data_IF_327164959642
#
_entry.id   IF_327164959642
#
_cell.length_a   1.000
_cell.length_b   1.000
_cell.length_c   1.000
_cell.angle_alpha   90.00
_cell.angle_beta   90.00
_cell.angle_gamma   90.00
#
_symmetry.space_group_name_H-M   'P 1'
#
loop_
_entity.id
_entity.type
_entity.pdbx_description
1 polymer ?
#
# COMPACT_ATOMS: atom_id res chain seq x y z
N UNK A 1 -41.76 2.50 30.94
CA UNK A 1 -40.38 2.76 30.97
C UNK A 1 -39.86 1.98 30.21
N UNK A 2 -39.53 2.37 28.57
CA UNK A 2 -38.84 1.21 27.80
C UNK A 2 -37.12 1.33 28.04
N UNK A 3 -36.47 0.18 28.48
CA UNK A 3 -35.34 -0.05 28.61
C UNK A 3 -34.55 0.15 27.32
N UNK A 4 -33.64 1.05 27.30
CA UNK A 4 -32.37 1.13 26.65
C UNK A 4 -31.68 0.46 26.49
N UNK A 5 -31.78 -0.54 25.23
CA UNK A 5 -30.71 -1.59 24.72
C UNK A 5 -29.59 -0.87 24.76
N UNK A 6 -28.79 -1.24 25.35
CA UNK A 6 -27.39 -0.86 25.05
C UNK A 6 -26.72 -1.89 24.17
N UNK A 7 -26.36 -1.43 23.00
CA UNK A 7 -25.99 -2.21 21.73
C UNK A 7 -24.61 -2.44 21.44
N UNK A 8 -24.14 -2.14 22.82
CA UNK A 8 -22.27 -3.05 23.51
C UNK A 8 -22.67 -4.36 23.54
N UNK A 9 -23.96 -4.94 24.43
CA UNK A 9 -24.01 -6.47 25.50
C UNK A 9 -24.71 -6.93 23.74
N UNK A 10 -24.68 -6.66 22.68
CA UNK A 10 -25.41 -7.81 21.38
C UNK A 10 -23.98 -9.02 20.61
N UNK A 11 -22.75 -8.40 21.24
CA UNK A 11 -21.67 -9.15 20.38
C UNK A 11 -21.18 -10.30 21.38
N UNK A 12 -21.45 -10.17 23.06
CA UNK A 12 -20.85 -10.55 24.13
C UNK A 12 -21.37 -12.10 24.38
N UNK A 13 -22.48 -12.27 23.80
CA UNK A 13 -23.75 -13.85 23.75
C UNK A 13 -23.58 -14.19 22.13
N UNK A 14 -22.61 -13.70 21.43
CA UNK A 14 -22.79 -14.55 20.40
C UNK A 14 -21.43 -15.58 20.07
N UNK A 15 -22.49 -16.81 20.05
CA UNK A 15 -21.48 -18.05 19.51
C UNK A 15 -20.85 -17.93 18.43
N UNK A 16 -19.81 -17.40 17.88
CA UNK A 16 -19.18 -17.18 16.92
C UNK A 16 -18.96 -18.72 16.27
N UNK A 17 -19.06 -19.40 14.93
CA UNK A 17 -18.66 -20.26 14.30
C UNK A 17 -17.78 -20.10 13.25
N UNK A 18 -16.52 -20.96 13.41
CA UNK A 18 -16.16 -20.51 11.62
C UNK A 18 -16.54 -20.73 10.50
N UNK A 19 -16.62 -19.80 9.56
CA UNK A 19 -17.08 -20.61 8.15
C UNK A 19 -15.38 -20.50 7.17
N UNK A 20 -15.90 -21.54 6.34
CA UNK A 20 -14.94 -21.82 5.54
C UNK A 20 -15.51 -21.72 4.19
N UNK A 21 -14.31 -21.06 3.05
CA UNK A 21 -14.83 -21.23 1.86
C UNK A 21 -14.07 -22.03 1.16
N UNK A 22 -14.38 -22.71 0.02
CA UNK A 22 -14.06 -23.70 -0.94
C UNK A 22 -12.57 -22.89 -1.43
N UNK A 23 -11.78 -23.27 -1.57
CA UNK A 23 -10.62 -22.70 -2.75
C UNK A 23 -9.53 -23.33 -3.55
N UNK A 24 -8.85 -23.41 -4.53
CA UNK A 24 -7.76 -24.14 -4.61
C UNK A 24 -6.44 -24.09 -3.69
N UNK A 25 -5.85 -25.00 -3.45
CA UNK A 25 -4.39 -25.12 -2.68
C UNK A 25 -3.35 -24.09 -3.28
N UNK A 26 -2.40 -23.24 -2.79
CA UNK A 26 -1.21 -23.24 -3.27
C UNK A 26 -0.07 -24.03 -3.12
N UNK A 27 0.54 -24.18 -4.05
CA UNK A 27 1.45 -25.77 -4.73
C UNK A 27 2.78 -25.15 -4.39
N UNK A 28 3.32 -24.01 -4.14
CA UNK A 28 4.33 -23.66 -3.65
C UNK A 28 4.40 -22.89 -2.33
N UNK A 29 5.65 -22.71 -1.79
CA UNK A 29 5.85 -21.74 -0.83
C UNK A 29 6.63 -20.40 -0.72
N UNK A 30 5.80 -19.57 -1.51
CA UNK A 30 6.49 -17.72 -1.54
C UNK A 30 5.00 -17.25 -2.03
N UNK A 31 4.03 -18.06 -2.33
CA UNK A 31 2.83 -17.31 -3.24
C UNK A 31 1.65 -17.21 -2.51
N UNK A 32 1.86 -17.38 -1.13
CA UNK A 32 0.58 -17.29 -0.01
C UNK A 32 0.16 -15.75 -0.34
N UNK A 33 0.64 -14.83 -0.02
CA UNK A 33 0.34 -13.57 -0.50
C UNK A 33 -0.11 -12.95 -0.78
N UNK A 34 0.14 -13.64 -2.41
CA UNK A 34 -0.67 -13.32 -3.99
C UNK A 34 -1.78 -14.37 -3.78
N UNK A 35 -2.01 -15.64 -3.66
CA UNK A 35 -3.48 -16.08 -3.06
C UNK A 35 -4.18 -15.25 -2.46
N UNK A 36 -3.77 -14.72 -1.37
CA UNK A 36 -4.76 -14.27 -0.33
C UNK A 36 -5.44 -12.69 -0.75
N UNK A 37 -4.46 -12.19 -1.69
CA UNK A 37 -5.30 -10.75 -2.44
C UNK A 37 -6.47 -10.91 -3.31
N UNK A 38 -6.36 -11.77 -4.63
CA UNK A 38 -7.47 -11.82 -5.12
C UNK A 38 -8.53 -12.73 -4.44
N UNK A 39 -7.88 -13.49 -3.62
CA UNK A 39 -9.12 -14.06 -2.21
C UNK A 39 -10.24 -12.95 -1.97
N UNK A 40 -9.26 -12.10 -0.85
CA UNK A 40 -9.96 -10.71 -0.37
C UNK A 40 -10.73 -9.88 -1.66
N UNK A 41 -10.15 -9.73 -2.67
CA UNK A 41 -10.81 -9.13 -3.62
C UNK A 41 -12.52 -9.90 -3.77
N UNK A 42 -12.70 -11.06 -4.35
CA UNK A 42 -13.40 -11.94 -4.54
C UNK A 42 -14.77 -11.89 -3.34
N UNK A 43 -14.23 -11.58 -2.30
CA UNK A 43 -14.98 -12.05 -1.08
C UNK A 43 -15.69 -10.27 -1.04
N UNK A 44 -14.94 -9.22 -1.07
CA UNK A 44 -15.30 -7.83 -0.84
C UNK A 44 -16.38 -7.33 -2.14
N UNK A 45 -16.02 -7.98 -3.84
CA UNK A 45 -17.06 -8.31 -4.65
C UNK A 45 -18.05 -8.92 -4.56
N UNK A 46 -18.50 -9.74 -3.72
CA UNK A 46 -19.69 -10.15 -3.22
C UNK A 46 -20.52 -10.06 -1.93
N UNK A 47 -20.10 -9.33 -1.26
CA UNK A 47 -20.38 -8.35 -0.07
C UNK A 47 -21.80 -7.68 -0.64
N UNK A 48 -22.73 -7.92 0.41
CA UNK A 48 -22.92 -8.95 1.89
C UNK A 48 -22.66 -9.80 1.87
N UNK A 49 -22.54 -10.95 0.55
CA UNK A 49 -22.59 -12.41 0.79
C UNK A 49 -21.28 -12.90 0.89
N UNK A 50 -21.26 -14.05 1.09
CA UNK A 50 -19.93 -14.87 1.27
C UNK A 50 -20.25 -15.83 0.13
N UNK A 51 -18.72 -15.89 -0.65
CA UNK A 51 -18.59 -16.49 -1.68
C UNK A 51 -18.80 -18.09 -1.45
N UNK A 52 -19.26 -18.93 -2.06
CA UNK A 52 -19.33 -20.09 -1.85
C UNK A 52 -18.08 -21.09 -2.39
N UNK A 53 -17.63 -20.48 -3.11
CA UNK A 53 -16.22 -20.71 -3.67
C UNK A 53 -15.32 -19.89 -4.02
N UNK A 54 -13.92 -19.68 -3.85
CA UNK A 54 -13.23 -18.44 -4.66
C UNK A 54 -12.03 -19.32 -5.35
N UNK A 55 -12.27 -18.78 -6.55
CA UNK A 55 -11.48 -19.23 -8.08
C UNK A 55 -10.39 -18.46 -8.16
N UNK A 56 -9.27 -19.48 -8.02
CA UNK A 56 -8.10 -18.93 -7.96
C UNK A 56 -7.02 -20.06 -8.86
N UNK A 57 -6.38 -19.51 -10.46
CA UNK A 57 -5.89 -20.52 -10.68
C UNK A 57 -3.98 -21.01 -10.30
N UNK A 58 -3.73 -21.94 -9.36
CA UNK A 58 -2.49 -22.40 -8.66
C UNK A 58 -1.30 -22.63 -9.77
N UNK A 59 -0.68 -21.32 -10.79
CA UNK A 59 0.18 -21.84 -11.43
C UNK A 59 1.53 -20.64 -11.38
N UNK A 60 2.37 -21.05 -11.70
CA UNK A 60 3.43 -20.34 -11.17
C UNK A 60 3.98 -18.92 -12.46
N UNK A 61 3.30 -18.75 -13.23
CA UNK A 61 2.35 -18.19 -14.71
C UNK A 61 1.74 -17.20 -13.81
N UNK A 62 0.24 -17.76 -13.28
CA UNK A 62 -0.92 -17.27 -12.75
C UNK A 62 -0.62 -16.26 -11.42
N UNK A 63 0.53 -16.54 -11.11
CA UNK A 63 1.17 -16.00 -9.64
C UNK A 63 1.75 -14.60 -10.04
N UNK A 64 2.50 -14.80 -11.16
CA UNK A 64 3.27 -13.68 -11.65
C UNK A 64 2.15 -12.58 -12.28
N UNK A 65 1.37 -13.38 -12.80
CA UNK A 65 0.46 -12.61 -13.77
C UNK A 65 0.05 -11.53 -12.66
N UNK A 66 -0.89 -12.25 -11.49
CA UNK A 66 -1.34 -11.64 -10.32
C UNK A 66 -0.43 -10.56 -9.51
N UNK A 67 0.40 -10.59 -9.04
CA UNK A 67 1.60 -9.97 -8.72
C UNK A 67 1.81 -9.15 -10.10
N UNK A 68 1.58 -8.78 -11.02
CA UNK A 68 1.80 -7.78 -11.97
C UNK A 68 0.37 -6.91 -11.54
N UNK A 69 -0.59 -7.49 -12.15
CA UNK A 69 -1.89 -6.72 -11.77
C UNK A 69 -2.11 -6.41 -10.51
N UNK A 70 -1.95 -7.02 -9.82
CA UNK A 70 -2.37 -5.83 -8.12
C UNK A 70 -1.14 -4.95 -8.19
N UNK A 71 0.33 -4.89 -8.30
CA UNK A 71 0.86 -4.26 -8.24
C UNK A 71 0.82 -2.51 -9.38
N UNK A 72 0.03 -3.00 -10.60
CA UNK A 72 -0.32 -2.20 -11.63
C UNK A 72 -1.90 -1.10 -11.05
N UNK A 73 -2.30 -2.28 -10.02
CA UNK A 73 -3.79 -1.61 -9.30
C UNK A 73 -3.28 -0.50 -8.39
N UNK A 74 -2.08 -0.94 -7.48
CA UNK A 74 -1.74 -0.35 -6.35
C UNK A 74 -1.01 1.03 -6.94
N UNK A 75 -0.45 0.97 -7.87
CA UNK A 75 0.70 2.23 -8.96
C UNK A 75 -0.90 3.05 -9.57
N UNK A 76 -1.72 3.02 -10.44
CA UNK A 76 -2.73 3.63 -10.68
C UNK A 76 -3.75 4.04 -9.89
N UNK A 77 -3.82 3.26 -8.55
CA UNK A 77 -4.74 3.40 -7.68
C UNK A 77 -3.94 4.97 -6.50
N UNK A 78 -2.22 4.77 -6.49
CA UNK A 78 -1.67 5.52 -6.03
C UNK A 78 -1.92 6.72 -6.29
N UNK A 79 -1.62 8.02 -4.95
CA UNK A 79 -1.68 9.42 -5.44
C UNK A 79 -0.15 10.00 -5.63
N UNK A 80 -0.43 11.12 -6.14
CA UNK A 80 1.22 11.48 -6.48
C UNK A 80 1.44 12.11 -4.83
N UNK A 81 2.90 11.91 -4.34
CA UNK A 81 3.08 12.27 -3.21
C UNK A 81 4.35 13.25 -3.40
N UNK A 82 4.59 14.21 -4.59
CA UNK A 82 5.50 15.07 -5.03
C UNK A 82 5.19 16.15 -3.83
N UNK A 83 4.34 16.19 -2.49
CA UNK A 83 3.86 16.97 -2.25
C UNK A 83 4.83 16.64 -0.53
N UNK A 84 5.18 15.50 -0.62
CA UNK A 84 5.34 15.09 0.36
C UNK A 84 7.44 14.19 0.78
N UNK A 85 7.82 14.45 1.74
CA UNK A 85 9.09 14.25 1.41
C UNK A 85 9.10 12.12 1.58
N UNK A 86 10.45 11.93 0.77
CA UNK A 86 9.74 10.37 0.16
C UNK A 86 10.89 9.72 1.48
N UNK A 87 11.26 10.31 2.15
CA UNK A 87 11.67 9.84 3.80
C UNK A 87 10.66 10.00 5.01
N UNK A 88 10.17 11.00 5.39
CA UNK A 88 9.86 11.30 6.43
C UNK A 88 8.04 11.75 6.21
N UNK A 89 7.87 11.30 5.19
CA UNK A 89 6.32 11.36 4.41
C UNK A 89 5.64 13.00 5.40
N UNK A 90 6.49 13.65 5.76
CA UNK A 90 5.40 15.40 5.41
C UNK A 90 5.70 16.14 4.80
N UNK A 91 4.67 17.16 4.65
CA UNK A 91 4.34 18.35 4.18
C UNK A 91 5.08 19.21 4.49
N UNK A 92 5.40 19.99 3.21
CA UNK A 92 5.81 21.91 3.60
C UNK A 92 4.44 22.35 4.92
N UNK A 93 3.86 22.03 4.76
CA UNK A 93 2.67 23.08 5.68
C UNK A 93 2.55 22.68 6.67
N UNK A 94 3.23 22.09 6.92
CA UNK A 94 3.83 20.94 8.75
C UNK A 94 4.59 21.70 8.94
N UNK A 95 5.37 22.71 8.47
CA UNK A 95 6.93 22.93 8.99
C UNK A 95 6.71 24.85 8.96
N UNK A 96 8.25 24.80 10.04
CA UNK A 96 8.59 26.32 10.32
C UNK A 96 9.39 26.44 8.85
N UNK A 97 9.95 27.81 8.20
CA UNK A 97 10.57 28.39 7.32
C UNK A 97 12.18 27.62 7.21
N UNK A 98 12.62 27.54 8.10
CA UNK A 98 13.99 27.29 8.76
C UNK A 98 13.95 25.27 7.87
N UNK A 99 12.97 25.03 8.28
CA UNK A 99 12.65 23.18 7.81
C UNK A 99 12.68 23.02 6.42
N UNK A 100 12.24 23.61 5.76
CA UNK A 100 11.81 23.90 4.25
C UNK A 100 12.73 23.68 3.01
N UNK A 101 13.51 23.46 3.08
CA UNK A 101 14.84 23.50 2.03
C UNK A 101 14.71 21.73 1.09
N UNK A 102 14.16 21.79 0.15
CA UNK A 102 14.25 20.63 -0.56
C UNK A 102 15.01 20.82 -1.49
N UNK A 103 15.59 18.90 -1.84
CA UNK A 103 16.32 19.25 -2.74
C UNK A 103 15.04 18.10 -4.02
N UNK A 104 15.41 18.40 -5.11
CA UNK A 104 15.08 17.86 -6.15
C UNK A 104 15.48 16.93 -6.89
N UNK A 105 15.31 15.84 -7.51
CA UNK A 105 16.23 14.85 -7.96
C UNK A 105 15.33 14.20 -8.94
N UNK A 106 16.06 14.03 -10.27
CA UNK A 106 15.64 13.31 -11.12
C UNK A 106 16.43 12.04 -11.55
N UNK A 107 15.80 10.66 -11.04
CA UNK A 107 16.67 9.35 -11.22
C UNK A 107 17.20 9.30 -12.56
N UNK A 108 18.45 8.51 -12.88
CA UNK A 108 18.67 8.87 -14.22
C UNK A 108 17.55 7.36 -15.37
N UNK A 109 16.85 6.61 -14.91
CA UNK A 109 15.99 6.03 -15.12
C UNK A 109 14.51 5.96 -15.18
N UNK A 110 14.38 7.25 -14.09
CA UNK A 110 12.85 7.18 -13.86
C UNK A 110 12.19 8.52 -14.80
N UNK A 111 10.90 8.61 -15.30
CA UNK A 111 10.17 9.84 -15.48
C UNK A 111 9.29 10.54 -14.37
N UNK A 112 9.96 10.49 -13.06
CA UNK A 112 9.68 10.80 -12.32
C UNK A 112 10.30 11.66 -10.85
N UNK A 113 9.55 12.70 -10.51
CA UNK A 113 10.33 13.54 -9.52
C UNK A 113 10.64 12.90 -8.49
N UNK A 114 11.10 12.98 -7.31
CA UNK A 114 10.96 13.17 -6.34
C UNK A 114 11.59 13.71 -5.06
N UNK A 115 11.17 13.89 -3.81
CA UNK A 115 11.41 15.20 -3.20
C UNK A 115 11.63 14.94 -1.93
N UNK A 116 12.86 15.44 -1.34
CA UNK A 116 13.29 15.18 -0.06
C UNK A 116 13.67 16.50 0.70
N UNK A 117 13.35 16.79 2.37
CA UNK A 117 13.69 17.31 2.87
C UNK A 117 15.85 17.32 2.66
N UNK A 118 15.97 18.32 2.93
CA UNK A 118 17.53 18.58 2.93
C UNK A 118 18.10 18.01 4.26
N UNK A 119 17.51 17.82 5.85
CA UNK A 119 17.85 17.70 6.69
C UNK A 119 17.68 16.09 6.86
N UNK A 120 16.64 15.60 5.61
CA UNK A 120 16.26 13.68 6.00
C UNK A 120 17.36 13.11 5.17
N UNK A 121 17.89 14.01 4.52
CA UNK A 121 18.95 13.42 3.39
C UNK A 121 20.36 13.66 4.43
N UNK A 122 20.19 13.99 5.50
CA UNK A 122 21.28 14.60 6.16
C UNK A 122 22.53 15.20 5.42
N UNK A 123 22.05 15.74 4.29
CA UNK A 123 23.42 16.14 3.55
C UNK A 123 23.53 17.55 3.51
N UNK A 124 24.77 18.33 3.40
CA UNK A 124 24.96 20.23 3.38
C UNK A 124 24.06 20.44 1.80
N UNK A 125 23.66 21.24 2.03
CA UNK A 125 23.13 21.84 0.47
C UNK A 125 24.03 21.97 -0.63
N UNK A 126 24.09 20.86 -1.53
CA UNK A 126 25.11 21.34 -2.60
C UNK A 126 24.93 23.15 -3.13
N UNK A 127 25.95 23.56 -3.60
CA UNK A 127 26.39 24.49 -4.36
C UNK A 127 25.45 24.91 -5.43
N UNK A 128 24.66 25.58 -6.00
CA UNK A 128 23.49 25.95 -6.80
C UNK A 128 23.65 25.51 -8.50
N UNK A 129 25.31 25.45 -8.54
CA UNK A 129 25.80 25.30 -9.88
C UNK A 129 25.86 23.56 -9.97
N UNK A 130 25.78 22.86 -9.14
CA UNK A 130 26.18 20.93 -9.28
C UNK A 130 24.55 20.58 -9.58
N UNK A 131 24.90 19.56 -10.36
CA UNK A 131 23.54 18.52 -10.72
C UNK A 131 24.00 17.77 -8.97
N UNK A 132 22.60 17.67 -8.45
CA UNK A 132 22.84 16.92 -7.81
C UNK A 132 22.48 15.89 -7.67
N UNK A 133 22.90 14.99 -7.72
CA UNK A 133 23.07 12.90 -7.99
C UNK A 133 22.45 12.22 -6.25
N UNK A 134 21.24 11.84 -6.60
CA UNK A 134 20.69 10.81 -5.44
C UNK A 134 21.52 9.40 -4.97
N UNK A 135 21.87 9.28 -3.90
CA UNK A 135 22.44 8.06 -3.48
C UNK A 135 21.71 7.22 -3.17
N UNK A 136 20.26 7.39 -3.19
CA UNK A 136 18.96 6.90 -3.27
C UNK A 136 18.24 6.55 -4.17
N UNK A 137 18.90 6.75 -5.18
CA UNK A 137 17.99 6.96 -6.71
C UNK A 137 19.03 6.04 -7.33
N UNK A 138 19.56 4.94 -7.23
CA UNK A 138 20.18 3.93 -7.97
C UNK A 138 18.64 2.62 -8.39
#
# INVERSE_FOLDING_TARGET
>A
MRPHTNEKTDWANKNWTPGTITHPFQEDSSSCGVFVMPMAKQVLEEFPKIPNIINITPSTEMMTHYRKSVAKEILLASVSRQEYCCVCGKSEKDQTEEQSTWVFTMPFLAVYYLWFHVRCLNINVPPEEQAWICDLCW
#
